data_IF_330259253188
#
_entry.id   IF_330259253188
#
_cell.length_a   1.000
_cell.length_b   1.000
_cell.length_c   1.000
_cell.angle_alpha   90.00
_cell.angle_beta   90.00
_cell.angle_gamma   90.00
#
_symmetry.space_group_name_H-M   'P 1'
#
loop_
_entity.id
_entity.type
_entity.pdbx_description
1 polymer ?
#
# COMPACT_ATOMS: atom_id res chain seq x y z
N UNK A 1 -5.01 -45.33 42.35
CA UNK A 1 -4.37 -44.85 43.29
C UNK A 1 -3.47 -46.17 43.90
N UNK A 2 -1.81 -46.29 43.72
CA UNK A 2 -1.56 -46.98 44.56
C UNK A 2 -1.02 -46.62 46.04
N UNK A 3 -1.16 -47.57 46.96
CA UNK A 3 -1.10 -47.40 48.31
C UNK A 3 0.35 -47.70 48.50
N UNK A 4 1.31 -48.68 47.87
CA UNK A 4 3.13 -48.77 47.89
C UNK A 4 3.97 -47.67 48.23
N UNK A 5 4.51 -47.59 48.87
CA UNK A 5 5.61 -46.27 49.15
C UNK A 5 6.30 -45.85 48.10
N UNK A 6 6.57 -44.69 47.65
CA UNK A 6 7.35 -44.09 46.82
C UNK A 6 8.58 -45.08 46.07
N UNK A 7 9.56 -45.48 47.27
CA UNK A 7 10.86 -45.85 46.64
C UNK A 7 10.32 -47.35 45.85
N UNK A 8 9.50 -48.00 46.36
CA UNK A 8 9.12 -49.10 45.60
C UNK A 8 8.39 -48.90 44.10
N UNK A 9 7.44 -48.21 44.14
CA UNK A 9 7.20 -47.74 42.58
C UNK A 9 8.66 -47.18 42.32
N UNK A 10 9.10 -46.40 42.11
CA UNK A 10 10.13 -45.53 41.94
C UNK A 10 11.03 -47.06 41.37
N UNK A 11 11.26 -48.00 42.06
CA UNK A 11 12.52 -49.03 41.52
C UNK A 11 11.44 -50.13 40.63
N UNK A 12 10.37 -49.95 40.76
CA UNK A 12 9.41 -51.19 40.01
C UNK A 12 9.42 -50.25 38.75
N UNK A 13 9.46 -49.40 38.51
CA UNK A 13 9.28 -48.79 37.10
C UNK A 13 10.47 -48.19 36.56
N UNK A 14 11.73 -48.26 37.46
CA UNK A 14 12.66 -47.62 36.89
C UNK A 14 12.83 -45.90 36.57
N UNK A 15 11.85 -45.19 37.66
CA UNK A 15 11.60 -43.96 37.85
C UNK A 15 12.57 -43.08 38.56
N UNK A 16 12.68 -41.58 38.88
CA UNK A 16 13.07 -41.11 40.25
C UNK A 16 11.78 -41.15 40.96
N UNK A 17 11.94 -41.00 42.23
CA UNK A 17 11.03 -41.47 43.82
C UNK A 17 9.98 -39.54 43.31
N UNK A 18 10.90 -38.26 43.07
CA UNK A 18 10.51 -37.25 42.88
C UNK A 18 8.97 -37.74 41.56
N UNK A 19 9.70 -38.04 40.49
CA UNK A 19 8.66 -38.74 39.57
C UNK A 19 7.57 -39.38 40.26
N UNK A 20 7.62 -40.15 40.94
CA UNK A 20 6.09 -40.89 41.19
C UNK A 20 5.62 -39.68 42.19
N UNK A 21 6.27 -38.59 43.19
CA UNK A 21 5.80 -37.81 43.81
C UNK A 21 4.67 -36.71 42.87
N UNK A 22 5.24 -36.76 42.22
CA UNK A 22 4.62 -35.75 40.97
C UNK A 22 3.64 -36.13 40.28
N UNK A 23 3.77 -37.14 39.98
CA UNK A 23 2.55 -38.65 39.33
C UNK A 23 1.40 -38.32 40.23
N UNK A 24 1.82 -38.42 41.76
CA UNK A 24 0.84 -38.57 42.99
C UNK A 24 -0.17 -37.11 43.37
N UNK A 25 0.26 -36.28 43.17
CA UNK A 25 0.16 -34.92 43.18
C UNK A 25 -0.65 -34.27 42.12
N UNK A 26 -0.40 -35.44 41.06
CA UNK A 26 -1.80 -34.81 39.81
C UNK A 26 -2.87 -35.49 39.93
N UNK A 27 -3.10 -36.08 40.33
CA UNK A 27 -4.57 -37.32 40.99
C UNK A 27 -4.63 -37.95 39.85
N UNK A 28 -6.30 -38.83 39.76
CA UNK A 28 -6.52 -39.58 38.69
C UNK A 28 -6.58 -38.81 37.05
N UNK A 29 -6.64 -37.99 36.78
CA UNK A 29 -6.84 -37.52 35.60
C UNK A 29 -5.76 -36.43 34.92
N UNK A 30 -4.63 -37.21 35.45
CA UNK A 30 -3.24 -36.93 35.17
C UNK A 30 -2.60 -37.88 33.96
N UNK A 31 -2.75 -38.74 33.73
CA UNK A 31 -2.52 -39.33 32.73
C UNK A 31 -2.33 -38.32 30.94
N UNK A 32 -2.84 -37.47 31.17
CA UNK A 32 -2.93 -36.36 30.05
C UNK A 32 -1.56 -35.26 29.92
N UNK A 33 -0.78 -35.17 29.11
CA UNK A 33 0.18 -34.51 29.11
C UNK A 33 -0.70 -33.29 29.23
N UNK A 34 0.34 -32.19 30.49
CA UNK A 34 -0.28 -30.57 30.18
C UNK A 34 0.65 -30.33 28.71
N UNK A 35 -0.48 -29.26 28.69
CA UNK A 35 0.32 -28.21 27.20
C UNK A 35 1.29 -27.71 27.44
N UNK A 36 2.20 -28.52 26.54
CA UNK A 36 3.72 -27.10 26.01
C UNK A 36 3.59 -26.04 26.19
N UNK A 37 2.65 -25.18 25.76
CA UNK A 37 2.20 -24.23 25.62
C UNK A 37 2.69 -22.90 26.50
N UNK A 38 3.50 -21.71 26.74
CA UNK A 38 3.60 -21.29 27.45
C UNK A 38 2.22 -20.61 28.37
N UNK A 39 2.45 -20.69 29.07
CA UNK A 39 1.00 -19.69 29.91
C UNK A 39 0.76 -18.35 29.77
N UNK A 40 2.33 -17.44 29.48
CA UNK A 40 2.30 -16.00 28.82
C UNK A 40 3.15 -16.02 27.53
N UNK A 41 2.37 -15.18 26.56
CA UNK A 41 3.14 -15.48 25.37
C UNK A 41 3.20 -13.91 25.22
N UNK A 42 4.51 -13.23 25.06
CA UNK A 42 5.55 -12.09 25.22
C UNK A 42 4.77 -11.37 23.94
N UNK A 43 4.41 -12.12 22.82
CA UNK A 43 4.25 -11.93 21.30
C UNK A 43 2.34 -11.57 21.38
N UNK A 44 1.93 -12.50 22.26
CA UNK A 44 0.22 -11.92 22.30
C UNK A 44 -0.43 -10.44 22.42
N UNK A 45 -1.09 -10.23 21.35
CA UNK A 45 -1.75 -9.16 21.58
C UNK A 45 -2.89 -9.17 22.96
N UNK A 46 -2.52 -7.52 23.47
CA UNK A 46 -3.67 -7.62 24.54
C UNK A 46 -5.09 -7.69 23.85
N UNK A 47 -6.36 -7.16 24.53
CA UNK A 47 -7.83 -7.28 24.38
C UNK A 47 -7.65 -5.50 23.43
N UNK A 48 -7.43 -4.98 24.16
CA UNK A 48 -6.91 -3.30 23.67
C UNK A 48 -6.22 -3.09 22.45
N UNK A 49 -5.01 -4.22 22.23
CA UNK A 49 -4.38 -4.36 21.07
C UNK A 49 -5.22 -4.68 19.75
N UNK A 50 -5.94 -5.95 19.88
CA UNK A 50 -6.63 -6.60 19.27
C UNK A 50 -8.01 -5.43 18.88
N UNK A 51 -8.54 -4.86 19.71
CA UNK A 51 -9.17 -3.41 19.55
C UNK A 51 -9.01 -2.68 18.58
N UNK A 52 -8.32 -2.21 18.66
CA UNK A 52 -7.18 -0.81 17.79
C UNK A 52 -6.93 -1.79 16.26
N UNK A 53 -6.66 -3.02 16.54
CA UNK A 53 -6.36 -3.68 15.00
C UNK A 53 -7.65 -3.35 14.04
N UNK A 54 -8.68 -4.58 15.16
CA UNK A 54 -10.14 -4.43 14.01
C UNK A 54 -10.74 -2.58 14.51
N UNK A 55 -10.62 -2.20 14.88
CA UNK A 55 -10.90 -1.00 14.68
C UNK A 55 -10.83 -0.21 13.70
N UNK A 56 -9.27 -0.16 13.46
CA UNK A 56 -8.31 0.48 12.44
C UNK A 56 -8.96 -0.33 11.20
N UNK A 57 -9.34 -1.07 10.99
CA UNK A 57 -9.35 -2.63 9.61
C UNK A 57 -10.62 -1.31 9.13
N UNK A 58 -11.66 -1.69 10.20
CA UNK A 58 -13.22 -1.27 9.68
C UNK A 58 -13.38 0.24 9.23
N UNK A 59 -12.56 0.96 10.32
CA UNK A 59 -12.30 2.20 9.91
C UNK A 59 -11.81 2.97 7.91
N UNK A 60 -10.76 2.26 8.21
CA UNK A 60 -9.61 2.21 6.96
C UNK A 60 -9.80 1.38 5.90
N UNK A 61 -10.39 0.68 5.85
CA UNK A 61 -10.78 -0.58 4.87
C UNK A 61 -9.56 -1.48 4.29
N UNK A 62 -8.31 -0.93 5.44
CA UNK A 62 -6.83 -1.24 4.28
C UNK A 62 -6.12 -2.71 4.27
N UNK A 63 -6.08 -3.28 3.46
CA UNK A 63 -4.98 -4.27 3.41
C UNK A 63 -4.40 -5.23 4.62
N UNK A 64 -4.28 -6.11 4.57
CA UNK A 64 -3.20 -6.78 5.76
C UNK A 64 -1.94 -6.57 5.80
N UNK A 65 -1.27 -5.79 4.55
CA UNK A 65 -0.15 -5.25 4.21
C UNK A 65 -0.38 -3.87 4.78
N UNK A 66 -0.91 -3.18 4.48
CA UNK A 66 -1.35 -1.65 5.06
C UNK A 66 -1.16 -1.70 6.31
N UNK A 67 -2.04 -2.67 6.99
CA UNK A 67 -2.67 -2.41 8.52
C UNK A 67 -1.54 -2.50 9.24
N UNK A 68 -0.27 -3.58 8.51
CA UNK A 68 0.50 -4.25 9.46
C UNK A 68 2.14 -2.88 9.25
N UNK A 69 1.77 -2.21 8.20
CA UNK A 69 2.62 -0.79 7.99
C UNK A 69 2.90 0.09 9.01
N UNK A 70 1.07 0.33 9.09
CA UNK A 70 0.96 1.28 10.20
C UNK A 70 0.65 1.06 11.76
N UNK A 71 0.72 -0.09 11.46
CA UNK A 71 0.42 -0.45 12.59
C UNK A 71 2.57 -0.84 13.49
N UNK A 72 3.33 -0.81 12.65
CA UNK A 72 4.70 -1.31 12.97
C UNK A 72 4.95 0.16 13.95
N UNK A 73 4.71 1.05 13.23
CA UNK A 73 4.85 2.57 14.17
C UNK A 73 4.37 2.79 15.83
N UNK A 74 3.51 1.73 16.07
CA UNK A 74 2.93 1.92 17.29
C UNK A 74 2.39 0.33 18.07
N UNK A 75 2.89 -0.67 17.50
CA UNK A 75 2.83 -1.96 17.87
C UNK A 75 3.51 -2.50 17.19
N UNK A 76 4.99 -2.53 17.60
CA UNK A 76 6.12 -3.04 16.72
C UNK A 76 5.94 -4.42 17.11
N UNK A 77 5.69 -5.25 17.76
CA UNK A 77 5.52 -6.42 18.18
C UNK A 77 4.43 -7.53 17.96
N UNK A 78 3.57 -6.52 17.16
CA UNK A 78 2.20 -7.12 16.00
C UNK A 78 3.22 -7.51 14.92
N UNK A 79 3.49 -8.95 14.04
CA UNK A 79 4.53 -9.28 13.08
C UNK A 79 2.78 -9.43 11.84
N UNK A 80 3.00 -9.35 10.46
CA UNK A 80 1.99 -9.60 9.90
C UNK A 80 1.31 -11.40 10.34
N UNK A 81 1.74 -11.99 10.77
CA UNK A 81 0.73 -13.05 10.70
C UNK A 81 -0.03 -12.96 12.17
N UNK A 82 0.16 -12.15 13.43
CA UNK A 82 -0.68 -11.83 14.32
C UNK A 82 -1.75 -11.23 14.03
N UNK A 83 -1.26 -10.41 13.43
CA UNK A 83 -2.66 -9.45 12.48
C UNK A 83 -3.15 -10.18 12.12
N UNK A 84 -2.94 -10.59 11.14
CA UNK A 84 -3.85 -11.83 10.45
C UNK A 84 -5.17 -12.77 11.12
N UNK A 85 -3.68 -13.49 12.09
CA UNK A 85 -5.04 -13.90 13.31
C UNK A 85 -6.06 -13.21 13.77
N UNK A 86 -5.67 -11.89 14.81
CA UNK A 86 -6.87 -11.67 15.40
C UNK A 86 -7.91 -10.87 13.65
N UNK A 87 -7.60 -10.31 12.90
CA UNK A 87 -8.76 -10.15 11.80
C UNK A 87 -9.41 -11.64 11.74
N UNK A 88 -8.71 -12.80 11.55
CA UNK A 88 -9.69 -13.49 11.23
C UNK A 88 -10.47 -14.44 12.38
N UNK A 89 -9.81 -14.46 13.60
CA UNK A 89 -10.99 -14.51 14.87
C UNK A 89 -12.07 -13.16 14.94
N UNK A 90 -12.16 -12.11 14.29
CA UNK A 90 -12.75 -11.59 14.05
C UNK A 90 -13.65 -11.12 13.05
N UNK A 91 -13.55 -11.86 12.28
CA UNK A 91 -14.49 -12.34 11.06
C UNK A 91 -13.80 -11.25 10.01
N UNK A 92 -13.08 -10.46 10.37
CA UNK A 92 -12.33 -8.97 9.32
C UNK A 92 -11.46 -9.23 8.99
N UNK A 93 -10.85 -10.65 8.45
CA UNK A 93 -9.78 -10.89 7.63
C UNK A 93 -10.25 -11.08 6.02
N UNK A 94 -11.06 -10.78 5.32
CA UNK A 94 -11.58 -10.72 4.29
C UNK A 94 -12.27 -9.35 4.33
N UNK A 95 -11.86 -8.27 3.08
CA UNK A 95 -12.50 -7.36 3.03
C UNK A 95 -13.63 -7.73 1.71
N UNK A 96 -14.85 -6.69 2.13
CA UNK A 96 -16.18 -7.46 1.05
C UNK A 96 -15.64 -7.15 -0.24
N UNK A 97 -16.19 -8.28 -1.04
CA UNK A 97 -15.79 -8.16 -2.41
C UNK A 97 -16.48 -6.51 -3.16
N UNK A 98 -14.89 -5.65 -3.67
CA UNK A 98 -15.03 -4.83 -4.86
C UNK A 98 -15.89 -5.65 -6.02
N UNK A 99 -17.18 -4.96 -6.33
CA UNK A 99 -18.00 -5.63 -7.88
C UNK A 99 -16.80 -5.59 -9.14
N UNK A 100 -16.54 -6.58 -8.85
CA UNK A 100 -15.57 -6.39 -10.12
C UNK A 100 -16.37 -6.24 -11.84
N UNK A 101 -16.13 -4.67 -12.34
CA UNK A 101 -16.45 -4.62 -13.78
C UNK A 101 -15.63 -5.58 -14.58
N UNK A 102 -16.76 -6.67 -15.06
CA UNK A 102 -16.27 -7.50 -16.14
C UNK A 102 -15.28 -8.54 -16.08
N UNK A 103 -15.38 -9.15 -16.52
CA UNK A 103 -14.21 -10.64 -17.02
C UNK A 103 -12.54 -10.45 -17.10
N UNK A 104 -11.79 -11.00 -16.00
CA UNK A 104 -10.61 -10.85 -15.96
C UNK A 104 -9.80 -11.37 -16.95
N UNK A 105 -9.59 -10.94 -18.18
CA UNK A 105 -8.63 -11.04 -19.39
C UNK A 105 -7.42 -11.72 -18.83
N UNK A 106 -6.43 -12.67 -19.01
CA UNK A 106 -5.46 -13.20 -18.79
C UNK A 106 -4.09 -12.16 -19.03
N UNK A 107 -3.29 -12.62 -18.04
CA UNK A 107 -2.01 -11.75 -17.19
C UNK A 107 -1.54 -11.85 -18.51
N UNK A 108 -0.71 -11.06 -19.11
CA UNK A 108 -0.26 -10.51 -20.19
C UNK A 108 1.09 -10.40 -19.76
N UNK A 109 2.37 -10.55 -19.99
CA UNK A 109 3.77 -10.40 -19.61
C UNK A 109 4.02 -8.87 -19.47
N UNK A 110 4.25 -8.29 -18.77
CA UNK A 110 4.82 -6.93 -18.63
C UNK A 110 5.90 -7.33 -18.86
N UNK A 111 6.60 -5.87 -19.95
CA UNK A 111 7.89 -6.13 -20.49
C UNK A 111 8.30 -5.41 -18.90
N UNK A 112 9.65 -5.38 -18.62
CA UNK A 112 10.36 -4.64 -17.67
C UNK A 112 10.72 -3.78 -18.23
N UNK A 113 10.88 -2.63 -17.53
CA UNK A 113 11.70 -1.17 -17.99
C UNK A 113 12.36 -0.46 -16.67
N UNK A 114 13.13 0.04 -17.29
CA UNK A 114 14.24 1.29 -16.17
C UNK A 114 12.92 1.90 -15.53
N UNK A 115 13.17 2.94 -14.84
CA UNK A 115 12.93 3.83 -13.91
C UNK A 115 12.52 5.08 -15.56
N UNK A 116 11.69 5.74 -15.42
CA UNK A 116 11.13 6.91 -16.41
C UNK A 116 10.29 6.17 -17.73
N UNK A 117 9.61 5.35 -17.62
CA UNK A 117 8.52 5.11 -18.65
C UNK A 117 7.07 5.39 -17.38
N UNK A 118 6.46 6.64 -17.54
CA UNK A 118 5.35 7.22 -16.85
C UNK A 118 4.14 7.10 -17.80
N UNK A 119 3.32 6.48 -17.11
CA UNK A 119 1.92 6.62 -17.52
C UNK A 119 1.21 7.64 -16.65
N UNK A 120 0.40 8.20 -17.61
CA UNK A 120 -0.72 9.42 -17.23
C UNK A 120 -1.74 9.13 -17.52
N UNK A 121 -2.65 9.10 -16.70
CA UNK A 121 -4.05 9.39 -16.67
C UNK A 121 -5.19 10.66 -15.83
N UNK A 122 -5.86 10.74 -16.13
CA UNK A 122 -6.84 11.83 -15.53
C UNK A 122 -8.32 11.31 -15.01
N UNK A 123 -8.54 11.18 -13.39
CA UNK A 123 -9.63 11.18 -13.00
C UNK A 123 -10.69 11.97 -12.51
N UNK A 124 -12.02 11.81 -12.84
CA UNK A 124 -12.72 13.07 -12.49
C UNK A 124 -13.02 12.78 -10.77
N UNK A 125 -13.20 14.22 -10.35
CA UNK A 125 -13.14 14.01 -8.81
C UNK A 125 -14.78 14.05 -8.18
N UNK A 126 -15.30 13.60 -7.72
CA UNK A 126 -16.59 14.27 -6.71
C UNK A 126 -16.50 16.09 -6.66
N UNK A 127 -17.82 16.09 -7.04
CA UNK A 127 -18.39 18.02 -6.86
C UNK A 127 -18.02 17.86 -5.57
N UNK A 128 -17.45 18.63 -5.23
CA UNK A 128 -17.44 19.36 -3.39
C UNK A 128 -17.77 20.73 -4.05
N UNK A 129 -18.19 21.59 -2.71
CA UNK A 129 -18.05 22.84 -2.75
C UNK A 129 -16.68 23.43 -2.37
N UNK A 130 -16.59 24.73 -3.09
CA UNK A 130 -15.48 25.36 -3.31
C UNK A 130 -15.49 26.34 -2.10
N UNK A 131 -14.51 27.19 -1.78
CA UNK A 131 -14.43 27.85 -0.82
C UNK A 131 -15.35 29.49 -1.30
N UNK A 132 -15.91 29.80 -2.14
CA UNK A 132 -17.22 30.80 -2.60
C UNK A 132 -18.69 29.88 -3.21
N UNK A 133 -18.28 28.40 -2.40
CA UNK A 133 -19.96 28.02 -1.63
C UNK A 133 -20.53 27.07 -3.18
N UNK A 134 -19.82 27.00 -4.53
CA UNK A 134 -20.04 26.59 -5.59
C UNK A 134 -19.62 25.51 -5.37
N UNK A 135 -20.35 24.42 -6.17
CA UNK A 135 -19.92 22.86 -6.73
C UNK A 135 -19.61 22.80 -7.75
N UNK A 136 -18.02 22.75 -8.21
CA UNK A 136 -17.28 22.77 -9.05
C UNK A 136 -16.69 21.05 -9.08
N UNK A 137 -16.90 20.64 -10.11
CA UNK A 137 -15.78 19.53 -10.59
C UNK A 137 -14.65 19.55 -11.21
N UNK A 138 -13.87 18.82 -10.10
CA UNK A 138 -12.42 18.76 -10.63
C UNK A 138 -11.79 17.68 -11.10
N UNK A 139 -10.63 17.84 -11.52
CA UNK A 139 -9.84 16.90 -12.28
C UNK A 139 -8.27 16.00 -11.64
N UNK A 140 -8.49 15.17 -10.93
CA UNK A 140 -7.20 14.69 -10.83
C UNK A 140 -6.21 13.99 -11.54
N UNK A 141 -5.56 14.79 -12.01
CA UNK A 141 -3.59 13.90 -13.25
C UNK A 141 -3.15 13.07 -12.23
N UNK A 142 -2.61 12.04 -12.63
CA UNK A 142 -1.64 11.21 -12.14
C UNK A 142 -0.91 10.76 -13.10
N UNK A 143 0.40 10.72 -12.77
CA UNK A 143 1.70 10.34 -13.17
C UNK A 143 2.32 8.68 -12.09
N UNK A 144 2.34 8.16 -13.02
CA UNK A 144 3.09 6.37 -11.99
C UNK A 144 3.92 6.39 -13.05
N UNK A 145 5.25 6.20 -12.71
CA UNK A 145 6.69 5.41 -13.36
C UNK A 145 6.08 3.81 -12.93
N UNK A 146 6.81 3.09 -14.40
CA UNK A 146 6.02 1.66 -14.56
C UNK A 146 6.92 1.12 -13.85
N UNK A 147 8.03 1.33 -13.56
CA UNK A 147 9.04 0.63 -13.03
C UNK A 147 9.12 0.89 -10.95
N UNK A 148 9.08 1.62 -11.14
CA UNK A 148 9.23 2.18 -9.48
C UNK A 148 8.18 2.07 -8.69
N UNK A 149 6.81 2.27 -9.49
CA UNK A 149 5.71 2.52 -9.42
C UNK A 149 5.56 3.56 -8.33
N UNK A 150 6.54 4.74 -8.33
CA UNK A 150 6.26 6.10 -7.65
C UNK A 150 5.03 7.13 -8.59
N UNK A 151 4.84 7.83 -8.07
CA UNK A 151 3.47 8.74 -8.21
C UNK A 151 3.76 9.96 -7.65
N UNK A 152 3.51 10.64 -8.67
CA UNK A 152 3.17 11.97 -8.34
C UNK A 152 1.42 12.18 -8.79
N UNK A 153 0.92 13.52 -8.39
CA UNK A 153 -0.37 13.77 -8.93
C UNK A 153 -0.58 15.12 -8.98
N UNK A 154 -1.43 15.43 -9.12
CA UNK A 154 -2.15 17.26 -9.01
C UNK A 154 -3.80 17.14 -9.35
N UNK A 155 -4.33 18.17 -8.60
CA UNK A 155 -5.49 18.99 -9.36
C UNK A 155 -5.45 19.75 -9.97
N UNK A 156 -7.11 19.76 -10.57
CA UNK A 156 -6.83 21.33 -11.84
C UNK A 156 -8.61 21.31 -12.11
N UNK A 157 -8.93 22.81 -12.71
CA UNK A 157 -10.31 22.20 -12.62
C UNK A 157 -10.71 22.16 -13.86
N UNK A 158 -9.80 21.98 -14.79
CA UNK A 158 -10.53 21.61 -15.98
C UNK A 158 -9.48 20.58 -16.49
N UNK A 159 -10.48 19.93 -17.49
CA UNK A 159 -9.95 18.75 -18.11
C UNK A 159 -9.18 19.43 -19.70
N UNK A 160 -7.85 19.98 -20.08
CA UNK A 160 -7.96 20.72 -21.30
C UNK A 160 -5.81 20.43 -21.63
N UNK A 161 -5.98 20.93 -22.59
CA UNK A 161 -4.09 21.04 -23.46
C UNK A 161 -3.44 21.08 -21.99
N UNK A 162 -3.61 23.00 -21.69
CA UNK A 162 -2.73 23.66 -20.96
C UNK A 162 -2.62 23.20 -19.72
N UNK A 163 -3.68 22.39 -18.80
CA UNK A 163 -3.10 21.68 -17.62
C UNK A 163 -2.73 20.42 -17.84
N UNK A 164 -2.49 19.87 -18.91
CA UNK A 164 -2.08 18.54 -19.57
C UNK A 164 -0.29 18.65 -19.48
N UNK A 165 -0.51 19.97 -20.36
CA UNK A 165 1.24 21.00 -20.10
C UNK A 165 1.93 21.28 -19.01
N UNK A 166 1.09 21.77 -18.04
CA UNK A 166 1.45 21.90 -16.89
C UNK A 166 1.52 20.90 -15.80
N UNK A 167 0.50 20.12 -15.98
CA UNK A 167 1.13 18.69 -15.24
C UNK A 167 2.21 18.38 -15.62
N UNK A 168 2.36 18.22 -17.19
CA UNK A 168 3.75 17.64 -17.33
C UNK A 168 4.83 18.21 -16.91
N UNK A 169 5.15 19.22 -16.37
CA UNK A 169 5.64 20.29 -16.28
C UNK A 169 6.40 19.84 -14.29
N UNK A 170 5.03 19.68 -13.96
CA UNK A 170 5.09 19.03 -12.73
C UNK A 170 5.47 17.65 -12.46
N UNK A 171 4.99 16.70 -13.46
CA UNK A 171 5.84 15.45 -13.41
C UNK A 171 6.99 15.19 -13.96
N UNK A 172 7.94 16.21 -14.64
CA UNK A 172 9.30 16.10 -15.04
C UNK A 172 10.27 16.80 -13.93
N UNK A 173 9.33 17.92 -12.73
CA UNK A 173 10.09 18.20 -11.42
C UNK A 173 10.11 17.43 -10.58
N UNK A 174 9.27 16.56 -10.65
CA UNK A 174 8.69 15.83 -9.27
C UNK A 174 9.19 14.59 -9.12
N UNK A 175 9.91 13.74 -10.37
CA UNK A 175 10.95 12.73 -10.44
C UNK A 175 12.10 12.73 -10.64
N UNK A 176 13.17 12.10 -9.59
CA UNK A 176 14.41 12.26 -9.33
C UNK A 176 15.09 11.29 -10.55
N UNK A 177 14.38 10.44 -11.58
CA UNK A 177 15.11 10.50 -12.38
C UNK A 177 14.53 10.94 -14.07
N UNK A 178 15.16 10.80 -15.28
CA UNK A 178 14.90 10.74 -16.48
C UNK A 178 13.85 10.27 -16.93
N UNK A 179 12.56 11.30 -17.02
CA UNK A 179 11.47 10.57 -17.66
C UNK A 179 12.02 10.29 -19.33
N UNK A 180 11.90 9.22 -19.97
CA UNK A 180 12.32 9.00 -20.99
C UNK A 180 10.84 8.62 -22.36
N UNK A 181 9.97 7.79 -21.92
CA UNK A 181 8.76 8.06 -22.11
C UNK A 181 7.61 8.35 -21.26
N UNK A 182 6.27 8.76 -22.06
CA UNK A 182 4.94 8.77 -21.59
C UNK A 182 3.99 7.84 -22.32
N UNK A 183 3.18 7.51 -21.60
CA UNK A 183 1.98 6.75 -21.77
C UNK A 183 0.99 7.34 -21.34
N UNK A 184 -0.03 7.56 -22.06
CA UNK A 184 -1.42 8.05 -21.64
C UNK A 184 -2.30 7.62 -22.68
N UNK A 185 -3.73 7.37 -22.31
CA UNK A 185 -4.43 7.20 -23.09
C UNK A 185 -5.26 8.67 -24.13
N UNK A 186 -6.50 8.06 -25.14
CA UNK A 186 -6.80 8.83 -26.36
C UNK A 186 -7.32 10.18 -26.21
N UNK A 187 -7.85 10.54 -24.66
CA UNK A 187 -8.14 11.88 -24.20
C UNK A 187 -8.19 13.06 -25.11
N UNK A 188 -8.89 14.04 -24.94
CA UNK A 188 -8.74 15.04 -26.02
C UNK A 188 -7.74 16.24 -25.64
N UNK A 189 -7.12 16.13 -23.78
CA UNK A 189 -6.59 17.08 -23.24
C UNK A 189 -4.80 16.23 -23.91
N UNK A 190 -4.62 15.22 -24.01
CA UNK A 190 -3.56 14.54 -23.76
C UNK A 190 -3.21 14.43 -25.66
N UNK A 191 -3.98 14.42 -26.50
CA UNK A 191 -4.10 14.71 -28.11
C UNK A 191 -3.95 15.69 -28.84
N UNK A 192 -4.05 17.07 -28.15
CA UNK A 192 -3.41 18.55 -28.69
C UNK A 192 -2.42 18.15 -28.68
N UNK A 193 -1.81 19.47 -30.54
CA UNK A 193 -0.58 19.50 -30.38
C UNK A 193 0.51 19.90 -29.60
N UNK A 194 -0.11 21.15 -28.49
CA UNK A 194 0.39 21.29 -27.25
C UNK A 194 1.21 20.54 -26.31
N UNK A 195 0.82 19.26 -26.17
CA UNK A 195 0.87 18.43 -25.36
C UNK A 195 1.96 17.82 -26.20
N UNK A 196 1.93 17.30 -27.59
CA UNK A 196 3.02 16.39 -28.00
C UNK A 196 4.23 17.23 -28.65
N UNK A 197 3.95 18.63 -28.93
CA UNK A 197 4.84 19.63 -28.86
C UNK A 197 5.98 19.46 -27.66
N UNK A 198 4.76 19.88 -26.62
CA UNK A 198 5.91 19.45 -25.30
C UNK A 198 6.83 18.65 -24.65
N UNK A 199 6.11 17.13 -24.99
CA UNK A 199 6.81 16.11 -24.65
C UNK A 199 7.63 16.63 -25.63
N UNK A 200 7.74 16.84 -27.32
CA UNK A 200 9.34 16.77 -27.73
C UNK A 200 10.02 17.37 -27.70
N UNK A 201 10.03 18.74 -27.13
CA UNK A 201 10.82 19.80 -26.66
C UNK A 201 11.29 19.14 -25.46
N UNK A 202 10.82 18.50 -24.50
CA UNK A 202 11.50 17.42 -23.38
C UNK A 202 12.49 16.96 -23.77
N UNK A 203 11.88 15.85 -24.99
CA UNK A 203 12.82 15.24 -25.59
C UNK A 203 12.57 13.54 -24.93
N UNK A 204 10.94 13.77 -24.66
CA UNK A 204 10.14 12.60 -24.48
C UNK A 204 9.75 11.71 -25.41
N UNK A 205 9.69 10.55 -25.29
CA UNK A 205 9.08 9.46 -26.27
C UNK A 205 7.65 9.43 -26.25
N UNK A 206 6.66 10.25 -26.40
CA UNK A 206 5.33 9.91 -26.37
C UNK A 206 4.44 8.82 -27.09
N UNK A 207 4.02 8.18 -26.04
CA UNK A 207 2.98 6.76 -26.19
C UNK A 207 1.69 6.80 -26.35
N UNK A 208 0.89 6.22 -27.31
CA UNK A 208 -0.40 6.14 -26.79
C UNK A 208 -1.50 4.27 -26.54
N UNK A 209 -2.24 4.68 -25.49
CA UNK A 209 -2.31 3.07 -25.70
C UNK A 209 -2.84 3.06 -26.57
N UNK A 210 -3.06 1.29 -27.07
CA UNK A 210 -3.92 1.16 -28.21
C UNK A 210 -5.49 0.95 -28.04
N UNK A 211 -6.12 1.33 -28.89
CA UNK A 211 -7.56 1.28 -28.86
C UNK A 211 -7.99 0.11 -28.41
N UNK A 212 -9.06 -0.37 -27.66
CA UNK A 212 -9.93 -1.34 -26.93
C UNK A 212 -8.67 -2.13 -25.96
N UNK A 213 -7.50 -1.64 -25.61
CA UNK A 213 -6.49 -2.81 -24.74
C UNK A 213 -6.38 -2.44 -23.50
N UNK A 214 -7.11 -2.23 -22.54
CA UNK A 214 -7.28 -2.26 -21.18
C UNK A 214 -6.06 -2.33 -20.32
N UNK A 215 -5.41 -3.44 -20.95
CA UNK A 215 -4.46 -3.78 -20.15
C UNK A 215 -3.38 -3.14 -20.44
N UNK A 216 -2.86 -1.95 -20.98
CA UNK A 216 -1.92 -1.16 -21.09
C UNK A 216 -1.78 0.04 -19.99
N UNK A 217 -3.08 -0.07 -19.60
CA UNK A 217 -3.33 1.33 -18.63
C UNK A 217 -3.78 0.49 -17.26
N UNK A 218 -3.64 -0.70 -16.58
CA UNK A 218 -3.89 -1.12 -15.57
C UNK A 218 -3.07 -0.99 -14.18
N UNK A 219 -1.86 -0.28 -14.20
CA UNK A 219 -1.47 0.29 -13.17
C UNK A 219 -2.25 1.80 -12.77
N UNK A 220 -2.38 2.66 -13.53
CA UNK A 220 -3.16 3.53 -12.95
C UNK A 220 -4.51 3.89 -12.96
N UNK A 221 -5.00 2.59 -13.69
CA UNK A 221 -6.81 2.29 -13.34
C UNK A 221 -6.27 1.74 -11.58
N UNK A 222 -5.36 0.46 -11.59
CA UNK A 222 -5.27 0.21 -10.37
C UNK A 222 -4.82 1.00 -8.76
N UNK A 223 -4.26 2.25 -9.21
CA UNK A 223 -4.05 3.13 -8.50
C UNK A 223 -5.36 4.27 -8.16
N UNK A 224 -5.82 4.57 -9.28
CA UNK A 224 -6.89 5.55 -9.13
C UNK A 224 -8.09 4.45 -8.45
N UNK A 225 -7.96 3.17 -8.74
CA UNK A 225 -8.94 2.28 -7.94
C UNK A 225 -8.95 2.79 -6.30
N UNK A 226 -7.41 2.65 -5.84
CA UNK A 226 -7.26 2.76 -4.54
C UNK A 226 -7.56 4.48 -4.20
N UNK A 227 -7.35 5.33 -4.63
CA UNK A 227 -7.94 6.88 -4.67
C UNK A 227 -9.38 6.59 -4.29
N UNK A 228 -9.72 6.25 -4.73
CA UNK A 228 -11.58 5.94 -4.76
C UNK A 228 -11.94 5.22 -3.75
N UNK A 229 -10.97 4.18 -2.80
CA UNK A 229 -11.34 3.43 -2.03
C UNK A 229 -10.40 3.73 -0.84
N UNK A 230 -9.41 4.30 -1.16
CA UNK A 230 -8.74 4.96 0.61
C UNK A 230 -8.80 6.41 0.82
N UNK A 231 -9.11 7.59 -0.24
CA UNK A 231 -9.08 8.51 0.02
C UNK A 231 -10.85 9.14 -0.15
N UNK A 232 -11.27 8.90 -1.67
CA UNK A 232 -13.04 9.66 -1.45
C UNK A 232 -13.74 8.77 -0.85
N UNK A 233 -13.34 7.97 -0.28
CA UNK A 233 -14.19 7.30 0.80
C UNK A 233 -14.43 8.29 2.51
N UNK A 234 -13.55 8.82 1.99
CA UNK A 234 -13.62 9.54 3.68
C UNK A 234 -14.47 11.60 2.95
N UNK A 235 -15.10 11.39 4.01
CA UNK A 235 -15.95 12.76 3.79
C UNK A 235 -14.93 13.91 4.25
N UNK A 236 -15.12 14.60 3.36
CA UNK A 236 -14.55 15.78 3.21
C UNK A 236 -15.28 16.64 2.61
N UNK A 237 -15.47 18.30 2.97
CA UNK A 237 -16.86 19.17 3.06
C UNK A 237 -16.27 20.22 1.79
N UNK A 238 -14.33 19.99 1.10
CA UNK A 238 -14.50 21.08 0.50
C UNK A 238 -13.32 20.54 -0.25
N UNK A 239 -12.99 21.16 -1.54
CA UNK A 239 -11.95 20.56 -2.17
C UNK A 239 -10.36 21.08 -2.12
N UNK A 240 -10.41 21.58 -0.53
CA UNK A 240 -8.80 22.41 -0.09
C UNK A 240 -8.35 21.17 0.46
N UNK A 241 -9.66 20.44 1.40
CA UNK A 241 -8.91 18.94 2.66
C UNK A 241 -9.25 18.00 1.30
N UNK A 242 -10.38 17.83 0.26
CA UNK A 242 -9.70 16.79 -0.33
C UNK A 242 -8.10 16.92 -1.27
N UNK A 243 -7.49 18.12 -1.35
CA UNK A 243 -6.39 18.26 -1.81
C UNK A 243 -5.42 17.62 -0.91
N UNK A 244 -5.73 18.03 0.26
CA UNK A 244 -4.71 17.98 1.48
C UNK A 244 -4.58 16.20 1.63
N UNK A 245 -6.06 15.77 1.34
CA UNK A 245 -5.82 13.79 1.63
C UNK A 245 -5.01 13.16 0.36
N UNK A 246 -5.22 13.63 -0.52
CA UNK A 246 -5.03 13.32 -1.63
C UNK A 246 -3.14 13.54 -1.61
N UNK A 247 -2.56 14.45 -1.25
CA UNK A 247 -1.05 15.36 -1.06
C UNK A 247 -0.79 14.28 -0.03
N UNK A 248 -1.63 14.16 0.75
CA UNK A 248 -1.02 13.11 2.04
C UNK A 248 -0.81 11.30 1.61
N UNK A 249 -1.78 11.00 0.83
CA UNK A 249 -1.92 9.79 0.42
C UNK A 249 -0.74 8.84 -0.91
N UNK A 250 -0.52 10.46 -1.85
CA UNK A 250 0.60 10.19 -2.65
C UNK A 250 2.00 10.03 -1.83
N UNK A 251 2.29 11.10 -0.76
CA UNK A 251 3.49 10.68 0.18
C UNK A 251 3.44 9.22 0.46
N UNK A 252 2.18 8.75 1.21
CA UNK A 252 2.09 7.89 2.20
C UNK A 252 2.36 6.40 1.11
N UNK A 253 2.18 6.53 -0.39
CA UNK A 253 2.02 5.67 -1.20
C UNK A 253 3.11 5.40 -1.52
N UNK A 254 4.18 6.94 -2.03
CA UNK A 254 4.78 6.57 -2.12
C UNK A 254 6.39 6.16 -1.11
N UNK A 255 6.12 6.09 0.05
CA UNK A 255 6.98 5.67 1.18
C UNK A 255 6.66 4.16 1.58
N UNK A 256 5.73 3.55 1.11
CA UNK A 256 4.97 2.39 1.85
C UNK A 256 5.81 1.44 0.98
N UNK A 257 6.32 0.15 1.48
CA UNK A 257 6.61 -1.19 1.29
C UNK A 257 5.52 -1.47 0.31
N UNK A 258 5.91 -1.87 -0.79
CA UNK A 258 4.60 -2.83 -2.02
C UNK A 258 5.58 -4.21 -2.06
N UNK A 259 4.42 -5.17 -2.22
CA UNK A 259 4.90 -6.52 -2.67
C UNK A 259 5.23 -6.83 -4.20
N UNK A 260 4.76 -5.86 -4.94
CA UNK A 260 5.16 -6.13 -6.02
C UNK A 260 6.54 -5.19 -6.53
N UNK A 261 7.06 -5.24 -5.79
CA UNK A 261 8.47 -4.38 -5.86
C UNK A 261 9.87 -5.03 -4.52
N UNK A 262 8.88 -6.54 -4.53
CA UNK A 262 9.79 -6.93 -3.41
C UNK A 262 9.96 -6.50 -1.46
N UNK A 263 8.41 -5.96 -1.32
CA UNK A 263 8.65 -5.36 0.25
C UNK A 263 9.13 -4.09 0.20
N UNK A 264 9.59 -3.81 -0.98
CA UNK A 264 10.72 -2.16 -0.90
C UNK A 264 9.37 -0.73 -1.10
N UNK A 265 9.71 0.21 -0.45
CA UNK A 265 8.82 0.98 -0.82
C UNK A 265 9.47 1.69 -2.17
N UNK A 266 8.34 2.49 -3.38
CA UNK A 266 8.64 3.32 -4.43
C UNK A 266 9.83 3.88 -4.26
N UNK A 267 9.48 5.03 -3.23
CA UNK A 267 11.07 5.79 -3.07
C UNK A 267 12.56 5.29 -2.83
N UNK A 268 12.57 4.14 -1.95
CA UNK A 268 13.56 3.45 -1.73
C UNK A 268 14.32 2.59 -3.22
N UNK A 269 13.00 2.62 -3.71
CA UNK A 269 13.49 1.67 -5.26
C UNK A 269 14.11 2.60 -6.02
N UNK A 270 13.48 4.02 -6.20
CA UNK A 270 14.05 4.92 -7.03
C UNK A 270 15.47 5.10 -6.44
N UNK A 271 15.64 5.54 -5.43
CA UNK A 271 16.96 5.77 -4.55
C UNK A 271 18.37 4.72 -4.96
N UNK A 272 17.72 3.03 -4.62
CA UNK A 272 18.60 2.24 -5.06
C UNK A 272 18.59 2.33 -6.45
N UNK A 273 17.74 2.28 -7.41
CA UNK A 273 18.56 2.31 -9.07
C UNK A 273 18.90 3.67 -9.36
N UNK A 274 18.97 4.99 -8.73
CA UNK A 274 19.82 6.05 -9.07
C UNK A 274 21.29 5.92 -8.74
N UNK A 275 21.42 5.28 -7.07
CA UNK A 275 22.88 4.91 -7.24
C UNK A 275 23.47 3.82 -7.85
N UNK A 276 22.90 2.99 -8.58
CA UNK A 276 23.38 2.18 -9.80
C UNK A 276 23.85 3.20 -11.06
N UNK A 277 22.52 3.56 -11.02
CA UNK A 277 22.77 4.33 -12.69
C UNK A 277 22.72 6.38 -12.05
N UNK A 278 23.99 7.53 -11.82
CA UNK A 278 23.99 8.43 -11.13
C UNK A 278 23.67 8.93 -12.97
N UNK A 279 23.77 8.76 -13.88
CA UNK A 279 23.88 8.83 -15.58
C UNK A 279 22.00 9.80 -15.61
N UNK A 280 21.48 8.76 -14.88
CA UNK A 280 19.43 9.30 -15.31
C UNK A 280 19.37 10.06 -14.00
N UNK A 281 19.53 10.45 -12.88
CA UNK A 281 19.07 11.45 -12.45
C UNK A 281 18.90 12.79 -13.36
N UNK A 282 17.84 13.31 -12.67
CA UNK A 282 16.95 14.36 -13.26
C UNK A 282 17.62 15.83 -12.52
N UNK A 283 18.21 16.33 -13.58
CA UNK A 283 18.81 17.32 -12.98
C UNK A 283 17.54 18.57 -12.41
N UNK A 284 16.57 18.39 -13.41
CA UNK A 284 15.48 19.61 -13.04
C UNK A 284 14.69 19.11 -11.71
N UNK A 285 15.34 18.17 -10.67
CA UNK A 285 14.23 17.82 -9.75
C UNK A 285 14.24 18.41 -8.50
N UNK A 286 12.86 18.86 -8.60
CA UNK A 286 12.69 20.02 -7.06
C UNK A 286 12.22 18.43 -6.05
N UNK A 287 13.23 18.47 -5.14
CA UNK A 287 12.93 17.42 -3.78
C UNK A 287 11.30 18.26 -3.26
N UNK A 288 10.53 17.79 -2.80
CA UNK A 288 9.71 17.81 -1.90
C UNK A 288 10.11 18.69 -0.86
N UNK A 289 9.85 19.66 -0.66
CA UNK A 289 9.72 20.43 0.65
C UNK A 289 8.80 19.31 2.04
N UNK A 290 9.76 18.25 1.86
CA UNK A 290 9.36 17.23 3.21
C UNK A 290 9.92 18.30 4.85
N UNK A 291 8.78 18.20 5.76
CA UNK A 291 9.14 18.15 6.56
C UNK A 291 10.19 16.82 6.99
N UNK A 292 11.62 17.15 7.58
CA UNK A 292 11.96 16.04 8.41
C UNK A 292 11.55 15.15 9.15
N UNK A 293 10.40 14.32 8.95
CA UNK A 293 9.62 12.97 9.85
C UNK A 293 10.34 12.20 10.38
N UNK A 294 11.99 12.07 10.21
CA UNK A 294 12.81 10.90 10.26
C UNK A 294 14.48 11.33 11.08
N UNK A 295 14.28 12.25 12.21
CA UNK A 295 14.90 12.04 13.02
C UNK A 295 14.66 11.15 13.89
#
# INVERSE_FOLDING_TARGET
RSSEPTSVLARRYGISDETVRKWRRRGSDACQDRSSRPWRLAWKASEEERAIVCQLRRSTGFGLDDLTFVLRHFLPHLNRDNIWRILKDAGLNRLPPVPKAGPVRGQGKFRDYDPGYVHIDVKHLPKLQTADGDRRKRFLYVAIDRCSRSVHLAVYDAENADNSVDFLNAVKSAFPFRITHILTDRGSCFTADAFEKACHDMGIDRRRTKAYSPQTNGMVERFNGRVATEVLQVCVSNHEDLEILLRGFCFAYNHRPQRVLGGIAPAQCIISWLEKHPASRNQDYIKPAGRDIMK
#
